data_IF_894068666641
#
_entry.id   IF_894068666641
#
_cell.length_a   1.000
_cell.length_b   1.000
_cell.length_c   1.000
_cell.angle_alpha   90.00
_cell.angle_beta   90.00
_cell.angle_gamma   90.00
#
_symmetry.space_group_name_H-M   'P 1'
#
loop_
_entity.id
_entity.type
_entity.pdbx_description
1 polymer ?
#
# COMPACT_ATOMS: atom_id res chain seq x y z
N UNK A 1 6.76 -16.86 15.84
CA UNK A 1 5.69 -16.14 15.40
C UNK A 1 4.89 -14.96 16.57
N UNK A 2 4.92 -15.89 18.05
CA UNK A 2 4.57 -15.33 19.02
C UNK A 2 5.32 -14.19 19.57
N UNK A 3 6.32 -14.00 19.59
CA UNK A 3 7.37 -13.03 19.97
C UNK A 3 7.30 -11.61 18.65
N UNK A 4 7.45 -12.08 17.68
CA UNK A 4 7.15 -10.68 16.95
C UNK A 4 6.33 -9.97 16.80
N UNK A 5 4.72 -10.72 17.38
CA UNK A 5 3.53 -10.18 17.73
C UNK A 5 3.12 -9.00 18.61
N UNK A 6 4.14 -9.82 20.48
CA UNK A 6 4.38 -9.11 21.27
C UNK A 6 5.31 -8.02 21.03
N UNK A 7 6.04 -7.61 20.14
CA UNK A 7 6.98 -6.56 19.89
C UNK A 7 6.07 -5.24 18.85
N UNK A 8 5.28 -6.06 17.94
CA UNK A 8 4.53 -5.27 17.07
C UNK A 8 3.63 -4.24 17.69
N UNK A 9 2.99 -5.14 18.87
CA UNK A 9 1.68 -4.77 19.64
C UNK A 9 2.15 -3.66 20.75
N UNK A 10 3.65 -4.01 20.88
CA UNK A 10 3.91 -2.67 21.92
C UNK A 10 4.32 -1.45 21.27
N UNK A 11 4.50 -1.36 19.30
CA UNK A 11 5.08 -0.07 19.18
C UNK A 11 3.36 0.53 18.84
N UNK A 12 2.40 -0.53 18.68
CA UNK A 12 1.14 0.04 17.92
C UNK A 12 0.34 0.71 19.66
N UNK A 13 0.45 -0.01 20.71
CA UNK A 13 0.26 0.44 21.67
C UNK A 13 0.85 1.88 22.00
N UNK A 14 2.09 2.08 21.79
CA UNK A 14 2.75 3.46 21.78
C UNK A 14 2.06 4.76 20.58
N UNK A 15 1.87 4.11 19.29
CA UNK A 15 1.41 4.91 18.94
C UNK A 15 -0.28 4.94 18.96
N UNK A 16 -0.76 4.40 19.61
CA UNK A 16 -2.24 4.65 20.29
C UNK A 16 -2.01 5.91 21.70
N UNK A 17 -0.84 5.74 22.24
CA UNK A 17 -0.93 6.13 23.57
C UNK A 17 -0.10 8.07 23.02
N UNK A 18 0.54 8.18 22.38
CA UNK A 18 1.29 9.39 22.34
C UNK A 18 0.69 9.84 20.91
N UNK A 19 -0.22 9.61 19.96
CA UNK A 19 -0.21 10.21 18.59
C UNK A 19 -1.60 10.27 17.84
N UNK A 20 -2.59 9.71 18.81
CA UNK A 20 -4.17 9.41 18.92
C UNK A 20 -4.91 11.10 19.57
N UNK A 21 -5.23 11.80 17.98
CA UNK A 21 -6.17 12.68 18.28
C UNK A 21 -7.44 13.19 17.45
N UNK A 22 -8.41 13.93 18.01
CA UNK A 22 -9.29 13.82 16.68
C UNK A 22 -9.13 14.35 15.69
N UNK A 23 -7.86 15.40 15.74
CA UNK A 23 -7.53 15.52 14.16
C UNK A 23 -6.91 14.89 13.33
N UNK A 24 -5.44 14.10 14.13
CA UNK A 24 -5.42 12.76 13.52
C UNK A 24 -5.65 11.78 12.55
N UNK A 25 -7.29 11.39 13.33
CA UNK A 25 -7.77 10.70 13.18
C UNK A 25 -8.54 11.05 12.11
N UNK A 26 -9.00 11.93 11.91
CA UNK A 26 -9.35 12.23 10.48
C UNK A 26 -8.68 12.42 9.15
N UNK A 27 -7.63 12.81 9.57
CA UNK A 27 -6.42 12.44 8.04
C UNK A 27 -6.41 10.63 7.94
N UNK A 28 -6.19 10.01 8.98
CA UNK A 28 -5.50 8.57 9.18
C UNK A 28 -6.82 7.84 8.32
N UNK A 29 -8.04 8.34 8.71
CA UNK A 29 -8.95 7.96 8.14
C UNK A 29 -9.15 8.67 6.29
N UNK A 30 -9.11 9.62 6.40
CA UNK A 30 -8.66 9.60 4.74
C UNK A 30 -7.78 9.34 3.97
N UNK A 31 -6.71 9.33 4.33
CA UNK A 31 -5.55 7.94 4.30
C UNK A 31 -6.06 6.70 3.67
N UNK A 32 -6.21 6.29 4.90
CA UNK A 32 -7.08 4.91 4.62
C UNK A 32 -8.24 4.33 3.20
N UNK A 33 -8.82 5.43 3.66
CA UNK A 33 -9.98 5.80 2.45
C UNK A 33 -8.95 5.85 1.00
N UNK A 34 -8.04 6.52 0.81
CA UNK A 34 -7.78 6.25 -0.32
C UNK A 34 -7.20 5.22 -1.10
N UNK A 35 -6.18 4.60 -0.06
CA UNK A 35 -5.70 3.55 -0.22
C UNK A 35 -7.01 2.13 -0.46
N UNK A 36 -8.04 2.72 -0.42
CA UNK A 36 -9.00 0.80 -0.50
C UNK A 36 -8.88 0.42 -1.53
N UNK A 37 -8.72 -0.73 -1.70
CA UNK A 37 -9.01 -1.57 -2.89
C UNK A 37 -7.67 -0.24 -4.05
N UNK A 38 -6.77 0.41 -3.76
CA UNK A 38 -5.69 0.65 -4.37
C UNK A 38 -6.29 2.20 -5.65
N UNK A 39 -7.53 2.38 -5.08
CA UNK A 39 -8.50 3.54 -6.29
C UNK A 39 -7.34 4.78 -6.02
N UNK A 40 -7.04 5.10 -5.32
CA UNK A 40 -6.19 6.55 -5.92
C UNK A 40 -5.04 5.97 -6.87
N UNK A 41 -4.11 4.81 -6.37
CA UNK A 41 -3.27 4.69 -7.60
C UNK A 41 -3.75 4.28 -8.97
N UNK A 42 -4.76 3.56 -9.07
CA UNK A 42 -5.43 3.40 -10.37
C UNK A 42 -5.96 4.33 -11.02
N UNK A 43 -6.85 5.73 -10.12
CA UNK A 43 -7.32 6.90 -10.38
C UNK A 43 -6.01 7.53 -11.20
N UNK A 44 -4.71 7.38 -10.71
CA UNK A 44 -4.09 7.93 -11.11
C UNK A 44 -3.17 7.55 -12.18
N UNK A 45 -3.25 6.40 -12.48
CA UNK A 45 -3.01 5.32 -13.38
C UNK A 45 -3.73 5.89 -14.92
N UNK A 46 -5.30 5.80 -14.79
CA UNK A 46 -6.34 6.63 -15.55
C UNK A 46 -6.29 7.68 -16.11
N UNK A 47 -5.56 8.68 -15.33
CA UNK A 47 -5.54 10.06 -15.62
C UNK A 47 -4.19 10.16 -16.45
N UNK A 48 -3.12 9.32 -16.00
CA UNK A 48 -2.07 8.76 -16.43
C UNK A 48 -2.10 8.33 -18.35
N UNK A 49 -3.01 7.46 -18.67
CA UNK A 49 -3.40 7.07 -19.64
C UNK A 49 -3.56 7.90 -20.90
N UNK A 50 -4.43 9.12 -20.27
CA UNK A 50 -5.25 10.43 -21.14
C UNK A 50 -4.05 11.08 -21.49
N UNK A 51 -2.50 11.10 -21.60
CA UNK A 51 -1.36 11.87 -22.15
C UNK A 51 -0.69 10.71 -22.71
N UNK A 52 -0.30 10.81 -23.65
CA UNK A 52 0.50 10.09 -24.77
C UNK A 52 1.61 10.21 -24.69
N UNK A 53 2.50 10.52 -23.65
CA UNK A 53 3.58 10.93 -22.83
C UNK A 53 3.47 9.73 -21.60
N UNK A 54 2.43 9.97 -20.69
CA UNK A 54 2.73 9.17 -19.80
C UNK A 54 1.45 7.19 -19.98
N UNK A 55 0.88 7.66 -20.93
CA UNK A 55 -0.04 6.26 -20.84
C UNK A 55 0.73 4.55 -20.60
N UNK A 56 1.80 4.48 -21.09
CA UNK A 56 2.72 3.00 -20.31
C UNK A 56 2.73 3.27 -19.30
N UNK A 57 3.41 3.97 -18.49
CA UNK A 57 3.70 3.63 -16.79
C UNK A 57 2.19 3.87 -16.49
N UNK A 58 0.91 4.62 -17.28
CA UNK A 58 -0.26 4.87 -15.95
C UNK A 58 -0.71 3.14 -16.63
N UNK A 59 -1.01 2.52 -17.75
CA UNK A 59 -1.46 1.25 -17.84
C UNK A 59 -1.11 0.52 -17.24
N UNK A 60 0.72 0.34 -16.60
CA UNK A 60 1.16 -0.40 -15.99
C UNK A 60 0.77 -0.39 -14.42
N UNK A 61 1.13 1.03 -14.15
CA UNK A 61 0.48 1.21 -12.74
C UNK A 61 -1.14 1.05 -11.98
N UNK A 62 -2.00 0.78 -13.24
CA UNK A 62 -3.36 0.06 -13.29
C UNK A 62 -3.28 -1.35 -12.78
N UNK A 63 -2.69 -1.70 -14.10
CA UNK A 63 -2.74 -2.50 -13.68
C UNK A 63 -1.98 -3.71 -13.20
N UNK A 64 -0.88 -3.51 -12.65
CA UNK A 64 -0.25 -3.98 -11.23
C UNK A 64 -0.71 -3.94 -10.21
N UNK A 65 -1.51 -2.53 -9.66
CA UNK A 65 -2.67 -2.43 -8.95
C UNK A 65 -3.16 -3.52 -8.79
N UNK A 66 -4.13 -3.60 -9.83
CA UNK A 66 -5.81 -4.50 -9.99
C UNK A 66 -4.69 -5.74 -9.91
N UNK A 67 -3.70 -5.94 -10.25
CA UNK A 67 -3.42 -7.06 -9.55
C UNK A 67 -2.96 -7.81 -8.60
N UNK A 68 -2.06 -6.88 -7.50
CA UNK A 68 -1.55 -6.72 -6.22
C UNK A 68 -3.13 -7.11 -5.70
N UNK A 69 -4.19 -6.12 -6.05
CA UNK A 69 -5.27 -6.17 -4.67
C UNK A 69 -6.17 -7.64 -5.21
N UNK A 70 -6.03 -8.19 -6.20
CA UNK A 70 -6.92 -9.95 -6.99
C UNK A 70 -5.48 -11.15 -6.00
N UNK A 71 -4.31 -10.48 -5.99
CA UNK A 71 -3.35 -11.46 -5.79
C UNK A 71 -3.68 -11.75 -4.04
N UNK A 72 -3.60 -10.47 -3.38
CA UNK A 72 -3.41 -10.32 -1.49
C UNK A 72 -4.58 -10.73 -1.23
N UNK A 73 -5.51 -11.13 -2.27
CA UNK A 73 -7.13 -10.68 -1.52
C UNK A 73 -7.30 -12.39 -1.31
N UNK A 74 -7.18 -13.45 -2.92
CA UNK A 74 -7.21 -14.57 -3.12
C UNK A 74 -6.55 -15.55 -2.95
N UNK A 75 -5.04 -15.62 -3.43
CA UNK A 75 -3.90 -15.91 -3.28
C UNK A 75 -3.27 -16.14 -1.68
N UNK A 76 -2.54 -14.78 -1.44
CA UNK A 76 -1.69 -14.26 -0.06
C UNK A 76 -2.64 -14.78 1.32
N UNK A 77 -3.65 -14.05 0.93
CA UNK A 77 -4.56 -13.72 2.66
C UNK A 77 -5.22 -15.71 2.91
N UNK A 78 -5.21 -16.45 2.28
CA UNK A 78 -5.69 -17.30 2.23
C UNK A 78 -4.58 -18.41 2.77
N UNK A 79 -3.50 -18.04 2.65
CA UNK A 79 -1.90 -18.81 2.46
C UNK A 79 -1.51 -18.37 4.52
N UNK A 80 -2.11 -17.14 5.11
CA UNK A 80 -1.44 -16.65 6.05
C UNK A 80 -2.75 -15.70 7.10
N UNK A 81 -3.19 -16.87 8.15
CA UNK A 81 -4.13 -16.93 9.02
C UNK A 81 -3.57 -16.07 9.96
N UNK A 82 -3.02 -14.78 10.10
CA UNK A 82 -2.91 -14.09 11.45
C UNK A 82 -3.40 -13.40 11.77
N UNK A 83 -4.16 -13.50 12.80
CA UNK A 83 -5.19 -12.22 13.00
C UNK A 83 -4.86 -11.17 13.29
N UNK A 84 -5.52 -9.86 13.47
CA UNK A 84 -5.03 -8.90 13.33
C UNK A 84 -4.86 -8.07 14.89
N UNK A 85 -4.39 -6.72 14.81
CA UNK A 85 -4.25 -6.18 16.38
C UNK A 85 -5.91 -5.92 17.13
N UNK A 86 -6.41 -5.43 16.49
CA UNK A 86 -7.69 -5.28 16.94
C UNK A 86 -8.84 -6.69 17.23
N UNK A 87 -7.96 -7.50 16.87
CA UNK A 87 -8.89 -8.97 17.11
C UNK A 87 -8.14 -9.84 18.30
N UNK A 88 -6.76 -9.56 18.64
CA UNK A 88 -5.87 -9.70 19.70
C UNK A 88 -6.48 -8.94 20.77
N UNK A 89 -6.15 -7.68 20.91
CA UNK A 89 -6.47 -6.98 21.47
C UNK A 89 -7.44 -5.55 21.46
N UNK A 90 -8.54 -5.94 22.08
CA UNK A 90 -10.01 -4.95 22.17
C UNK A 90 -9.87 -3.99 23.45
N UNK A 91 -8.50 -3.74 23.78
CA UNK A 91 -9.00 -2.67 24.61
C UNK A 91 -8.71 -1.12 23.83
N UNK A 92 -8.25 -1.16 22.44
CA UNK A 92 -8.20 -0.30 21.84
C UNK A 92 -9.63 -0.29 20.64
N UNK A 93 -10.54 0.84 20.78
CA UNK A 93 -11.36 0.80 20.06
C UNK A 93 -11.08 1.37 19.00
N UNK A 94 -12.31 0.59 17.62
CA UNK A 94 -11.72 0.93 16.37
C UNK A 94 -12.34 1.88 15.61
N UNK A 95 -11.43 2.84 15.14
CA UNK A 95 -11.89 4.10 14.13
C UNK A 95 -12.52 3.55 13.31
N UNK A 96 -12.53 3.11 12.61
CA UNK A 96 -13.07 2.70 11.25
C UNK A 96 -13.68 0.94 11.42
N UNK A 97 -14.88 0.38 10.18
CA UNK A 97 -15.07 -0.93 10.49
C UNK A 97 -13.84 -2.13 10.38
N UNK A 98 -13.98 -2.90 11.07
CA UNK A 98 -12.77 -4.00 10.64
C UNK A 98 -12.69 -4.61 9.47
N UNK A 99 -11.54 -4.35 9.34
CA UNK A 99 -11.48 -4.94 7.14
C UNK A 99 -11.44 -6.40 7.53
N UNK A 100 -11.75 -7.02 6.27
CA UNK A 100 -12.61 -8.44 6.09
C UNK A 100 -10.79 -9.30 5.69
N UNK A 101 -10.49 -10.36 6.19
CA UNK A 101 -9.65 -11.63 6.69
C UNK A 101 -8.85 -11.03 7.34
N UNK A 102 -7.84 -11.94 7.43
CA UNK A 102 -6.27 -12.16 7.63
C UNK A 102 -5.51 -10.85 7.54
N UNK A 103 -4.50 -10.66 8.60
CA UNK A 103 -3.78 -9.19 9.02
C UNK A 103 -2.36 -9.28 7.84
N UNK A 104 -2.13 -10.67 7.80
CA UNK A 104 -0.96 -10.09 6.78
C UNK A 104 -0.85 -10.73 5.28
N UNK A 105 -0.44 -10.04 4.55
CA UNK A 105 0.38 -9.06 4.68
C UNK A 105 -0.91 -7.61 4.28
N UNK A 106 -0.48 -6.53 4.49
CA UNK A 106 -1.32 -5.10 4.35
C UNK A 106 -1.12 -5.06 2.72
N UNK A 107 -2.81 -5.11 2.79
CA UNK A 107 -2.74 -4.76 1.13
C UNK A 107 -2.87 -3.38 0.82
N UNK A 108 -3.13 -2.61 1.73
CA UNK A 108 -3.29 -1.31 1.22
C UNK A 108 -1.74 -0.74 1.44
N UNK A 109 -0.68 -1.22 2.02
CA UNK A 109 0.63 -0.92 1.65
C UNK A 109 1.15 -1.70 0.39
N UNK A 110 1.00 -2.93 0.18
CA UNK A 110 1.22 -3.60 -1.07
C UNK A 110 0.94 -2.64 -2.24
N UNK A 111 -0.14 -1.89 -2.41
CA UNK A 111 -0.72 -1.64 -3.73
C UNK A 111 0.15 0.09 -3.69
N UNK A 112 0.23 0.49 -2.34
CA UNK A 112 0.48 1.91 -2.51
C UNK A 112 2.05 1.97 -2.66
N UNK A 113 2.63 0.98 -2.63
CA UNK A 113 4.14 1.25 -2.38
C UNK A 113 4.65 0.30 -4.23
N UNK A 114 3.83 -1.01 -4.51
CA UNK A 114 4.29 -1.17 -6.25
C UNK A 114 3.73 0.28 -6.62
N UNK A 115 2.59 0.97 -6.03
CA UNK A 115 2.78 2.06 -7.18
C UNK A 115 3.42 2.99 -7.06
N UNK A 116 4.13 3.41 -5.85
CA UNK A 116 5.09 4.28 -5.87
C UNK A 116 6.70 4.14 -6.19
N UNK A 117 6.44 2.87 -6.15
CA UNK A 117 8.26 1.70 -7.13
C UNK A 117 7.52 1.96 -8.46
N UNK A 118 6.71 2.21 -9.17
CA UNK A 118 6.74 2.09 -10.61
C UNK A 118 6.71 3.51 -11.18
N UNK A 119 5.92 4.47 -10.22
CA UNK A 119 6.04 5.83 -10.38
C UNK A 119 7.74 6.51 -10.57
N UNK A 120 8.52 5.99 -9.54
CA UNK A 120 9.22 6.60 -9.21
C UNK A 120 10.70 6.25 -10.35
N UNK A 121 10.14 5.16 -10.54
CA UNK A 121 11.67 4.19 -11.73
C UNK A 121 10.86 5.23 -13.08
N UNK A 122 10.04 5.49 -13.76
CA UNK A 122 9.24 5.92 -14.31
C UNK A 122 9.88 7.72 -14.60
N UNK A 123 9.95 8.18 -13.41
CA UNK A 123 10.17 9.36 -13.16
C UNK A 123 10.43 9.70 -12.15
N UNK A 124 11.43 10.51 -11.43
CA UNK A 124 12.23 10.33 -9.90
C UNK A 124 11.26 11.38 -9.47
N UNK A 125 10.88 12.58 -10.38
CA UNK A 125 9.76 13.76 -9.80
C UNK A 125 8.47 12.99 -9.64
N UNK A 126 7.92 11.81 -9.85
CA UNK A 126 6.89 11.39 -9.35
C UNK A 126 6.94 10.67 -8.18
N UNK A 127 8.39 10.32 -7.85
CA UNK A 127 8.32 9.38 -6.04
C UNK A 127 8.36 10.79 -5.31
N UNK A 128 8.55 11.93 -5.49
CA UNK A 128 8.22 13.00 -4.48
C UNK A 128 6.77 12.92 -3.73
N UNK A 129 6.13 12.98 -4.85
CA UNK A 129 4.85 12.67 -4.23
C UNK A 129 4.02 11.13 -3.81
N UNK A 130 4.70 10.58 -4.66
CA UNK A 130 4.01 9.02 -4.18
C UNK A 130 4.36 8.12 -2.97
N UNK A 131 6.07 8.64 -2.89
CA UNK A 131 6.62 7.98 -1.94
C UNK A 131 5.72 8.14 -0.28
N UNK A 132 5.63 9.48 -0.11
CA UNK A 132 4.84 10.39 1.09
C UNK A 132 3.70 10.23 1.10
N UNK A 133 2.75 9.74 0.16
CA UNK A 133 1.47 9.06 0.12
C UNK A 133 1.15 7.79 0.37
N UNK A 134 2.14 6.71 -0.44
CA UNK A 134 2.26 5.65 0.16
C UNK A 134 2.72 5.63 1.82
N UNK A 135 3.86 6.00 2.07
CA UNK A 135 3.94 5.88 3.72
C UNK A 135 2.58 6.33 4.40
N UNK A 136 1.90 7.21 3.89
CA UNK A 136 0.95 7.97 4.71
C UNK A 136 -0.12 7.26 4.64
N UNK A 137 -0.69 6.40 3.87
CA UNK A 137 -1.50 5.10 3.40
C UNK A 137 -1.30 4.02 4.56
N UNK A 138 0.09 3.62 4.03
CA UNK A 138 0.76 2.64 5.20
C UNK A 138 0.92 2.53 6.79
N UNK A 139 0.94 4.22 6.70
CA UNK A 139 1.01 4.09 8.62
C UNK A 139 -0.36 4.59 9.21
N UNK A 140 -1.88 4.70 8.41
CA UNK A 140 -2.39 4.72 8.65
C UNK A 140 -2.86 3.12 9.08
N UNK A 141 -2.80 2.64 8.46
CA UNK A 141 -3.11 1.09 8.89
C UNK A 141 -2.53 0.54 9.95
N UNK A 142 -1.45 1.01 11.21
CA UNK A 142 -0.71 1.34 12.13
C UNK A 142 -2.07 1.72 13.04
N UNK A 143 -2.01 3.35 12.80
CA UNK A 143 -2.31 3.84 13.53
C UNK A 143 -4.28 4.05 14.29
N UNK A 144 -4.54 2.88 12.85
CA UNK A 144 -6.12 2.49 13.23
C UNK A 144 -5.90 1.55 13.46
N UNK A 145 -5.00 0.82 14.36
CA UNK A 145 -4.97 -0.96 14.56
C UNK A 145 -5.55 -2.03 14.27
N UNK A 146 -5.40 -1.93 12.86
CA UNK A 146 -5.52 -3.01 12.09
C UNK A 146 -4.77 -3.88 11.29
N UNK A 147 -3.83 -3.46 11.40
CA UNK A 147 -2.19 -4.08 10.73
C UNK A 147 -0.77 -4.21 11.68
N UNK A 148 -0.12 -5.00 12.08
CA UNK A 148 1.21 -4.87 12.38
C UNK A 148 2.22 -4.33 11.81
N UNK A 149 3.40 -3.61 12.34
CA UNK A 149 4.17 -2.80 11.73
C UNK A 149 5.36 -4.24 11.09
N UNK A 150 5.38 -5.59 11.19
CA UNK A 150 5.69 -6.57 10.50
C UNK A 150 5.06 -7.02 9.46
N UNK A 151 3.49 -6.93 9.17
CA UNK A 151 2.67 -6.72 8.43
C UNK A 151 2.66 -5.76 7.28
N UNK A 152 3.84 -4.45 7.36
CA UNK A 152 3.82 -3.39 6.96
C UNK A 152 5.42 -3.58 6.10
N UNK A 153 5.86 -3.92 7.04
CA UNK A 153 7.42 -4.16 6.58
C UNK A 153 7.38 -4.83 5.66
N UNK A 154 7.02 -6.13 5.57
CA UNK A 154 7.07 -7.19 4.87
C UNK A 154 5.98 -6.94 3.60
N UNK A 155 5.05 -6.59 3.65
CA UNK A 155 4.26 -5.40 2.09
C UNK A 155 5.10 -4.79 1.46
N UNK A 156 6.04 -3.89 2.04
CA UNK A 156 6.80 -2.73 1.34
C UNK A 156 7.78 -3.58 0.78
N UNK A 157 8.16 -4.64 1.35
CA UNK A 157 9.51 -5.38 1.15
C UNK A 157 8.59 -5.93 -0.37
N UNK A 158 7.24 -6.65 -0.71
CA UNK A 158 7.02 -7.49 -1.90
C UNK A 158 6.59 -6.45 -2.68
N UNK A 159 6.14 -4.99 -2.36
CA UNK A 159 5.62 -4.28 -3.08
C UNK A 159 7.05 -3.65 -4.30
N UNK A 160 7.89 -3.14 -3.67
CA UNK A 160 8.89 -2.92 -4.13
C UNK A 160 9.54 -3.74 -5.00
N UNK A 161 9.55 -5.35 -4.65
CA UNK A 161 10.23 -6.03 -5.85
C UNK A 161 8.52 -6.33 -7.10
N UNK A 162 7.37 -6.29 -6.82
CA UNK A 162 6.20 -6.33 -7.98
C UNK A 162 6.42 -5.02 -8.76
N UNK A 163 6.41 -3.79 -8.01
CA UNK A 163 6.98 -2.87 -8.69
C UNK A 163 7.84 -2.24 -9.70
N UNK A 164 9.24 -2.67 -9.32
CA UNK A 164 10.45 -3.22 -10.00
C UNK A 164 9.97 -4.11 -11.64
N UNK A 165 9.17 -5.31 -10.50
CA UNK A 165 9.14 -6.46 -11.45
C UNK A 165 8.24 -5.97 -13.02
N UNK A 166 7.13 -5.27 -12.31
CA UNK A 166 6.58 -4.39 -13.69
C UNK A 166 7.01 -3.74 -14.14
N UNK A 167 7.95 -2.54 -13.90
CA UNK A 167 8.46 -1.93 -14.91
C UNK A 167 9.41 -2.42 -15.39
N UNK A 168 10.34 -3.70 -15.22
CA UNK A 168 11.00 -3.80 -16.00
C UNK A 168 10.69 -4.64 -17.01
N UNK A 169 8.97 -5.33 -16.78
CA UNK A 169 8.40 -5.77 -18.42
C UNK A 169 7.62 -4.68 -19.00
N UNK A 170 7.66 -3.41 -18.44
CA UNK A 170 7.13 -2.64 -19.19
C UNK A 170 7.99 -2.17 -20.13
N UNK A 171 9.47 -1.92 -19.79
CA UNK A 171 10.43 -1.16 -20.39
C UNK A 171 10.79 -2.71 -21.05
N UNK A 172 11.28 -3.93 -21.03
CA UNK A 172 11.29 -4.71 -22.25
C UNK A 172 9.88 -5.03 -23.28
N UNK A 173 8.67 -4.93 -23.17
CA UNK A 173 7.85 -5.10 -23.50
C UNK A 173 7.84 -4.33 -24.69
N UNK A 174 7.41 -2.73 -24.64
CA UNK A 174 7.65 -1.50 -24.98
C UNK A 174 9.22 -0.69 -25.15
N UNK A 175 9.58 -0.98 -26.35
CA UNK A 175 10.75 -0.08 -26.08
C UNK A 175 10.66 1.07 -26.02
N UNK A 176 11.40 2.52 -25.77
CA UNK A 176 11.19 3.71 -25.57
C UNK A 176 10.58 4.25 -27.05
N UNK A 177 9.60 5.29 -27.02
CA UNK A 177 9.71 5.78 -28.55
C UNK A 177 10.85 6.68 -28.87
N UNK A 178 11.27 6.07 -30.06
CA UNK A 178 12.45 6.94 -30.84
C UNK A 178 12.10 7.95 -30.81
N UNK A 179 13.16 9.10 -30.08
CA UNK A 179 12.76 10.40 -30.23
C UNK A 179 13.12 10.69 -31.57
N UNK A 180 12.11 10.89 -32.43
CA UNK A 180 11.78 11.97 -33.44
C UNK A 180 12.69 13.24 -33.21
N UNK A 181 13.94 13.23 -34.03
CA UNK A 181 14.77 14.95 -33.65
C UNK A 181 14.55 15.35 -34.76
#
# INVERSE_FOLDING_TARGET
MKNITKFDLKILKKIQKNLCSPALDKVMIGATKLGTAGAVWIGIGGLMMLSKKYRRCGFTLAAAVSFDVFANNILVKNLFHRARPCDVDQTVALKIRRPFGASFPSGHTLTSVTAATILTLNKKSFGLGAIPLAALISFSRMYLFVHYPSDIAAATALGIGLGSAAYALETKALPAPKEEA
#
